data_IF_067956358128
#
_entry.id   IF_067956358128
#
_cell.length_a   1.000
_cell.length_b   1.000
_cell.length_c   1.000
_cell.angle_alpha   90.00
_cell.angle_beta   90.00
_cell.angle_gamma   90.00
#
_symmetry.space_group_name_H-M   'P 1'
#
loop_
_entity.id
_entity.type
_entity.pdbx_description
1 polymer ?
#
# COMPACT_ATOMS: atom_id res chain seq x y z
N UNK A 1 42.30 7.02 66.31
CA UNK A 1 42.28 6.69 64.84
C UNK A 1 43.41 7.23 64.48
N UNK A 2 44.55 6.79 63.42
CA UNK A 2 45.57 6.93 62.94
C UNK A 2 45.18 7.83 61.31
N UNK A 3 46.14 8.92 61.11
CA UNK A 3 45.96 9.76 59.94
C UNK A 3 45.69 8.99 58.45
N UNK A 4 46.59 7.81 58.59
CA UNK A 4 46.46 6.77 58.12
C UNK A 4 45.14 5.96 57.40
N UNK A 5 44.92 5.65 58.65
CA UNK A 5 42.96 4.85 58.43
C UNK A 5 42.22 5.52 57.82
N UNK A 6 42.50 7.52 58.19
CA UNK A 6 41.30 7.92 57.31
C UNK A 6 41.88 8.52 55.98
N UNK A 7 43.15 8.17 55.94
CA UNK A 7 43.27 8.40 54.39
C UNK A 7 42.93 7.39 53.24
N UNK A 8 43.16 5.86 54.10
CA UNK A 8 42.26 4.60 53.31
C UNK A 8 40.66 4.79 53.50
N UNK A 9 40.15 5.18 53.92
CA UNK A 9 38.66 5.58 53.72
C UNK A 9 38.29 6.45 52.94
N UNK A 10 39.07 7.14 52.92
CA UNK A 10 38.67 8.23 51.80
C UNK A 10 38.92 8.09 50.30
N UNK A 11 40.37 7.54 50.03
CA UNK A 11 40.38 7.10 48.55
C UNK A 11 39.52 5.41 48.47
N UNK A 12 39.06 4.83 49.57
CA UNK A 12 38.43 3.70 49.12
C UNK A 12 36.45 4.44 49.18
N UNK A 13 36.25 5.30 49.54
CA UNK A 13 34.82 6.19 49.64
C UNK A 13 34.80 6.79 47.76
N UNK A 14 36.35 7.60 47.82
CA UNK A 14 36.37 7.83 46.09
C UNK A 14 36.38 6.56 44.82
N UNK A 15 37.03 5.64 45.45
CA UNK A 15 37.24 4.48 44.10
C UNK A 15 35.75 4.24 43.84
N UNK A 16 35.13 3.68 45.25
CA UNK A 16 33.34 3.32 45.25
C UNK A 16 32.81 4.26 44.22
N UNK A 17 33.06 6.04 45.04
CA UNK A 17 32.24 7.06 44.28
C UNK A 17 33.08 6.76 42.18
N UNK A 18 33.76 6.66 42.28
CA UNK A 18 33.73 6.62 40.46
C UNK A 18 33.47 5.58 39.93
N UNK A 19 33.56 4.22 40.87
CA UNK A 19 32.62 3.00 39.67
C UNK A 19 30.98 3.17 39.76
N UNK A 20 30.57 3.38 41.14
CA UNK A 20 29.25 3.63 40.95
C UNK A 20 28.96 5.01 39.37
N UNK A 21 29.76 6.13 39.19
CA UNK A 21 29.44 6.99 38.82
C UNK A 21 29.67 6.12 37.02
N UNK A 22 30.96 5.34 36.98
CA UNK A 22 31.14 5.03 35.75
C UNK A 22 29.88 3.82 35.45
N UNK A 23 29.21 2.94 36.00
CA UNK A 23 28.29 2.15 36.10
C UNK A 23 26.59 2.73 35.77
N UNK A 24 26.49 4.04 36.12
CA UNK A 24 25.43 5.06 36.01
C UNK A 24 25.56 5.38 34.63
N UNK A 25 26.88 5.70 34.06
CA UNK A 25 26.90 6.60 33.00
C UNK A 25 27.26 5.78 31.51
N UNK A 26 27.48 4.32 31.84
CA UNK A 26 27.40 3.10 31.12
C UNK A 26 25.75 2.87 30.74
N UNK A 27 25.12 2.55 31.71
CA UNK A 27 23.77 2.36 31.73
C UNK A 27 22.66 3.88 31.11
N UNK A 28 23.53 5.40 31.53
CA UNK A 28 22.16 5.89 31.12
C UNK A 28 22.99 5.94 29.33
N UNK A 29 24.42 5.87 29.01
CA UNK A 29 24.58 5.46 27.36
C UNK A 29 23.59 4.46 27.14
N UNK A 30 24.02 3.62 27.18
CA UNK A 30 23.03 2.16 26.82
C UNK A 30 21.57 1.97 26.76
N UNK A 31 21.17 2.61 27.23
CA UNK A 31 19.64 3.42 27.03
C UNK A 31 19.22 3.97 26.46
N UNK A 32 20.44 5.39 26.23
CA UNK A 32 20.14 6.11 25.41
C UNK A 32 20.18 5.30 23.50
N UNK A 33 21.14 4.80 23.43
CA UNK A 33 21.67 3.50 22.45
C UNK A 33 20.27 2.61 21.96
N UNK A 34 19.81 2.10 23.15
CA UNK A 34 18.74 1.37 22.77
C UNK A 34 17.57 1.99 22.20
N UNK A 35 16.83 3.38 22.71
CA UNK A 35 15.86 3.85 22.62
C UNK A 35 16.40 4.55 21.07
N UNK A 36 17.23 5.36 20.89
CA UNK A 36 17.85 5.54 19.82
C UNK A 36 18.23 4.42 18.60
N UNK A 37 18.24 3.35 18.75
CA UNK A 37 17.46 1.96 17.93
C UNK A 37 16.60 1.56 17.99
N UNK A 38 15.58 1.52 18.35
CA UNK A 38 14.12 1.48 18.76
C UNK A 38 13.52 2.07 17.94
N UNK A 39 14.06 3.82 18.49
CA UNK A 39 13.15 4.80 17.16
C UNK A 39 13.98 4.37 16.06
N UNK A 40 14.58 4.29 15.54
CA UNK A 40 15.57 3.87 14.09
C UNK A 40 14.85 2.60 13.74
N UNK A 41 14.52 1.99 14.30
CA UNK A 41 13.76 0.71 13.53
C UNK A 41 12.15 1.08 13.42
N UNK A 42 11.63 1.64 14.56
CA UNK A 42 10.44 2.45 14.37
C UNK A 42 10.01 3.30 12.98
N UNK A 43 11.50 3.91 12.81
CA UNK A 43 10.91 4.71 11.73
C UNK A 43 11.36 4.07 10.53
N UNK A 44 12.06 2.90 10.16
CA UNK A 44 12.13 2.35 8.95
C UNK A 44 10.91 1.40 8.95
N UNK A 45 10.10 0.87 9.37
CA UNK A 45 9.19 0.08 9.35
C UNK A 45 8.04 1.32 9.53
N UNK A 46 8.19 2.79 9.55
CA UNK A 46 7.23 3.60 8.94
C UNK A 46 7.45 3.97 7.76
N UNK A 47 8.80 4.12 6.84
CA UNK A 47 8.85 4.64 5.89
C UNK A 47 8.54 3.26 4.81
N UNK A 48 9.03 1.82 5.20
CA UNK A 48 8.40 1.17 4.08
C UNK A 48 7.37 1.07 4.41
N UNK A 49 6.13 1.04 5.30
CA UNK A 49 4.56 1.59 5.41
C UNK A 49 4.32 2.25 4.17
N UNK A 50 4.77 4.07 4.71
CA UNK A 50 4.68 4.67 3.28
C UNK A 50 5.01 4.47 2.03
N UNK A 51 6.07 3.90 1.82
CA UNK A 51 6.06 3.17 0.39
C UNK A 51 5.15 2.26 -0.32
N UNK A 52 4.83 1.16 0.28
CA UNK A 52 4.15 0.56 0.32
C UNK A 52 2.36 0.58 -0.12
N UNK A 53 2.37 1.75 0.45
CA UNK A 53 0.42 2.54 0.29
C UNK A 53 1.26 3.89 -0.42
N UNK A 54 1.95 3.98 -0.98
CA UNK A 54 2.32 4.84 -2.01
C UNK A 54 2.32 4.25 -3.71
N UNK A 55 3.05 3.57 -3.15
CA UNK A 55 2.78 2.45 -4.25
C UNK A 55 1.57 1.70 -4.82
N UNK A 56 0.71 1.50 -3.79
CA UNK A 56 -0.04 0.97 -4.23
C UNK A 56 -1.12 2.20 -4.54
N UNK A 57 -0.90 3.09 -4.15
CA UNK A 57 -1.89 4.54 -4.98
C UNK A 57 -1.29 4.72 -5.88
N UNK A 58 0.01 5.11 -6.40
CA UNK A 58 0.26 5.12 -7.97
C UNK A 58 0.17 4.06 -8.67
N UNK A 59 -0.44 2.81 -8.51
CA UNK A 59 -0.97 1.86 -9.37
C UNK A 59 -2.49 1.88 -9.63
N UNK A 60 -2.84 2.10 -8.58
CA UNK A 60 -4.64 2.01 -8.76
C UNK A 60 -5.09 3.99 -9.40
N UNK A 61 -3.91 4.75 -9.38
CA UNK A 61 -4.10 5.60 -10.61
C UNK A 61 -4.17 5.21 -11.78
N UNK A 62 -2.34 4.89 -12.31
CA UNK A 62 -2.37 4.03 -13.46
C UNK A 62 -3.64 3.29 -13.80
N UNK A 63 -3.91 2.30 -13.31
CA UNK A 63 -4.88 1.48 -13.91
C UNK A 63 -5.90 2.03 -13.38
N UNK A 64 -6.72 3.33 -12.84
CA UNK A 64 -7.77 3.77 -13.46
C UNK A 64 -7.83 4.66 -14.41
N UNK A 65 -6.70 4.83 -14.89
CA UNK A 65 -6.46 5.65 -16.33
C UNK A 65 -6.59 5.02 -17.47
N UNK A 66 -5.94 4.07 -17.17
CA UNK A 66 -6.09 2.93 -18.26
C UNK A 66 -7.88 2.73 -18.27
N UNK A 67 -8.49 2.13 -17.82
CA UNK A 67 -9.72 1.80 -17.53
C UNK A 67 -10.54 2.99 -18.18
N UNK A 68 -10.51 4.31 -17.85
CA UNK A 68 -10.91 5.43 -18.09
C UNK A 68 -11.19 5.62 -20.04
N UNK A 69 -9.62 6.13 -20.42
CA UNK A 69 -9.58 5.68 -21.66
C UNK A 69 -9.46 4.14 -22.00
N UNK A 70 -9.94 3.46 -21.79
CA UNK A 70 -10.14 2.45 -23.02
C UNK A 70 -11.76 2.39 -23.03
N UNK A 71 -12.59 3.18 -21.95
CA UNK A 71 -13.78 2.83 -21.91
C UNK A 71 -14.22 4.05 -23.02
N UNK A 72 -13.55 5.34 -22.76
CA UNK A 72 -13.90 6.45 -23.77
C UNK A 72 -13.53 5.96 -25.26
N UNK A 73 -12.90 5.51 -25.58
CA UNK A 73 -12.27 4.85 -26.63
C UNK A 73 -12.94 3.65 -27.59
N UNK A 74 -13.48 2.64 -26.64
CA UNK A 74 -14.31 1.52 -27.01
C UNK A 74 -13.32 0.61 -27.10
N UNK A 75 -11.97 0.75 -26.46
CA UNK A 75 -11.07 0.35 -27.33
C UNK A 75 -9.88 -0.24 -26.35
N UNK A 76 -9.92 -1.29 -26.24
CA UNK A 76 -8.28 -2.12 -24.73
C UNK A 76 -7.22 -1.62 -26.10
N UNK A 77 -6.44 -0.78 -25.94
CA UNK A 77 -5.03 -1.37 -26.55
C UNK A 77 -4.21 -2.65 -26.18
N UNK A 78 -3.45 -3.45 -27.43
CA UNK A 78 -2.90 -4.86 -27.19
C UNK A 78 -1.97 -4.45 -26.24
N UNK A 79 -0.68 -3.37 -26.34
CA UNK A 79 0.06 -3.11 -25.06
C UNK A 79 -0.67 -2.98 -23.55
N UNK A 80 -1.58 -2.36 -23.51
CA UNK A 80 -2.15 -2.00 -21.85
C UNK A 80 -3.11 -3.16 -21.81
N UNK A 81 -3.22 -3.98 -22.26
CA UNK A 81 -4.26 -5.40 -22.03
C UNK A 81 -2.68 -6.35 -21.59
N UNK A 82 -1.86 -6.45 -22.25
CA UNK A 82 -0.66 -7.77 -22.17
C UNK A 82 0.00 -6.96 -20.92
N UNK A 83 0.51 -5.86 -20.80
CA UNK A 83 0.93 -5.44 -19.12
C UNK A 83 0.16 -5.24 -17.80
N UNK A 84 -1.30 -5.48 -18.18
CA UNK A 84 -1.96 -5.44 -16.98
C UNK A 84 -2.78 -6.67 -17.12
N UNK A 85 -2.70 -7.59 -18.21
CA UNK A 85 -3.63 -8.96 -17.97
C UNK A 85 -2.47 -10.20 -18.38
N UNK A 86 -1.61 -10.28 -19.22
CA UNK A 86 -1.32 -11.49 -20.07
C UNK A 86 0.13 -11.71 -19.41
N UNK A 87 0.90 -10.88 -18.68
CA UNK A 87 2.29 -11.23 -17.64
C UNK A 87 2.23 -11.82 -16.96
N UNK A 88 3.04 -13.27 -17.04
CA UNK A 88 2.57 -14.47 -16.67
C UNK A 88 2.01 -15.12 -15.39
N UNK A 89 2.75 -13.98 -14.49
CA UNK A 89 2.11 -13.35 -12.88
C UNK A 89 2.88 -12.09 -12.17
N UNK A 90 1.58 -11.50 -12.48
CA UNK A 90 1.59 -10.14 -12.29
C UNK A 90 2.76 -9.27 -10.89
N UNK A 91 4.15 -9.77 -11.54
CA UNK A 91 5.19 -9.46 -10.21
C UNK A 91 4.79 -8.79 -9.20
N UNK A 92 4.60 -7.07 -10.30
CA UNK A 92 4.34 -6.00 -9.35
C UNK A 92 2.92 -5.76 -8.93
N UNK A 93 1.66 -6.34 -9.30
CA UNK A 93 0.74 -6.38 -7.89
C UNK A 93 1.32 -7.56 -6.97
N UNK A 94 1.84 -8.69 -7.57
CA UNK A 94 2.72 -9.61 -6.22
C UNK A 94 3.13 -8.55 -5.24
N UNK A 95 4.27 -7.95 -6.19
CA UNK A 95 4.83 -7.23 -5.19
C UNK A 95 4.26 -5.83 -3.73
N UNK A 96 3.42 -5.69 -4.78
CA UNK A 96 2.63 -4.59 -3.80
C UNK A 96 1.85 -5.35 -2.62
N UNK A 97 0.94 -5.92 -2.28
CA UNK A 97 0.38 -6.89 -2.33
C UNK A 97 1.25 -7.05 -0.79
N UNK A 98 2.53 -8.08 -1.40
CA UNK A 98 3.41 -8.59 -0.87
C UNK A 98 3.66 -7.47 0.54
N UNK A 99 3.98 -6.25 0.28
CA UNK A 99 4.80 -4.99 0.72
C UNK A 99 3.31 -4.77 1.65
N UNK A 100 2.23 -4.75 1.32
CA UNK A 100 0.99 -4.38 2.07
C UNK A 100 0.92 -5.07 3.17
N UNK A 101 0.45 -6.46 2.91
CA UNK A 101 0.92 -7.72 3.90
C UNK A 101 1.94 -7.34 4.86
N UNK A 102 3.26 -6.88 4.63
CA UNK A 102 4.23 -6.82 5.44
C UNK A 102 3.81 -6.08 6.64
N UNK A 103 3.06 -5.01 5.96
CA UNK A 103 3.52 -3.41 6.27
C UNK A 103 2.38 -2.64 6.70
N UNK A 104 1.24 -3.26 6.39
CA UNK A 104 -0.21 -2.18 6.62
C UNK A 104 -1.08 -3.45 7.17
N UNK A 105 -2.57 -2.82 6.74
CA UNK A 105 -3.59 -3.55 7.72
C UNK A 105 -4.60 -4.31 6.14
N UNK A 106 -4.94 -5.64 6.75
CA UNK A 106 -5.43 -7.14 6.29
C UNK A 106 -6.95 -5.98 5.49
N UNK A 107 -7.64 -5.19 6.00
CA UNK A 107 -8.50 -4.10 4.85
C UNK A 107 -7.87 -3.58 4.34
N UNK A 108 -6.66 -2.97 4.27
CA UNK A 108 -6.13 -2.48 2.65
C UNK A 108 -5.78 -3.10 1.91
N UNK A 109 -5.04 -3.88 2.15
CA UNK A 109 -5.09 -5.47 1.36
C UNK A 109 -5.93 -5.97 0.74
N UNK A 110 -7.10 -5.92 0.99
CA UNK A 110 -8.42 -6.95 0.79
C UNK A 110 -8.95 -5.81 -0.03
N UNK A 111 -9.35 -4.24 0.51
CA UNK A 111 -9.93 -3.12 -0.52
C UNK A 111 -8.69 -3.39 -1.97
N UNK A 112 -7.76 -3.47 -1.83
CA UNK A 112 -6.38 -3.15 -2.80
C UNK A 112 -7.02 -4.30 -3.82
N UNK A 113 -7.31 -5.91 -3.70
CA UNK A 113 -7.35 -7.09 -4.40
C UNK A 113 -9.11 -6.97 -5.27
N UNK A 114 -9.65 -6.12 -4.05
CA UNK A 114 -10.88 -5.96 -4.75
C UNK A 114 -11.25 -5.14 -5.97
N UNK A 115 -10.28 -3.34 -5.74
CA UNK A 115 -9.85 -2.56 -6.70
C UNK A 115 -9.25 -3.71 -7.71
N UNK A 116 -8.05 -4.41 -7.91
CA UNK A 116 -7.02 -4.88 -8.70
C UNK A 116 -8.43 -5.96 -9.64
N UNK A 117 -9.06 -6.74 -9.08
CA UNK A 117 -10.55 -7.97 -9.90
C UNK A 117 -11.57 -6.86 -10.33
N UNK A 118 -11.69 -5.93 -10.25
CA UNK A 118 -13.17 -4.91 -10.60
C UNK A 118 -12.45 -4.18 -11.92
N UNK A 119 -10.94 -3.80 -11.84
CA UNK A 119 -10.27 -2.97 -12.62
C UNK A 119 -10.31 -3.85 -14.25
N UNK A 120 -9.82 -5.52 -13.90
CA UNK A 120 -9.75 -6.54 -14.39
C UNK A 120 -10.93 -6.47 -15.42
N UNK A 121 -12.58 -7.15 -14.64
CA UNK A 121 -13.32 -6.89 -15.22
C UNK A 121 -13.80 -6.21 -16.06
N UNK A 122 -13.65 -4.67 -15.72
CA UNK A 122 -14.25 -3.61 -16.25
C UNK A 122 -13.30 -3.72 -17.67
N UNK A 123 -11.73 -4.03 -17.99
CA UNK A 123 -11.59 -4.32 -18.77
C UNK A 123 -11.69 -4.87 -19.93
N UNK A 124 -12.19 -6.17 -19.56
CA UNK A 124 -12.61 -7.70 -20.48
C UNK A 124 -13.62 -7.06 -20.61
N UNK A 125 -14.76 -6.23 -20.12
CA UNK A 125 -16.14 -5.80 -20.57
C UNK A 125 -15.96 -5.25 -21.73
N UNK A 126 -14.60 -4.07 -21.46
CA UNK A 126 -14.31 -3.04 -22.92
C UNK A 126 -14.28 -4.08 -23.80
N UNK A 127 -13.29 -4.88 -23.82
CA UNK A 127 -12.60 -5.91 -24.74
C UNK A 127 -13.74 -6.37 -25.63
N UNK A 128 -15.02 -7.12 -24.56
CA UNK A 128 -16.17 -7.67 -25.56
C UNK A 128 -16.82 -6.69 -26.04
N UNK A 129 -17.19 -5.75 -26.05
CA UNK A 129 -17.64 -4.10 -26.64
C UNK A 129 -17.05 -4.12 -27.71
N UNK A 130 -15.39 -3.96 -27.75
CA UNK A 130 -14.67 -3.79 -29.11
C UNK A 130 -14.87 -4.90 -30.30
N UNK A 131 -15.03 -6.05 -29.55
CA UNK A 131 -15.16 -7.40 -30.80
C UNK A 131 -16.66 -7.63 -30.90
N UNK A 132 -17.54 -6.51 -30.35
CA UNK A 132 -18.67 -6.86 -30.99
C UNK A 132 -19.15 -5.22 -31.68
N UNK A 133 -18.24 -4.62 -31.64
CA UNK A 133 -18.21 -3.22 -32.74
C UNK A 133 -17.56 -3.61 -33.99
N UNK A 134 -16.51 -4.52 -34.05
CA UNK A 134 -15.65 -4.87 -35.08
C UNK A 134 -16.23 -6.00 -35.63
N UNK A 135 -17.52 -6.49 -35.27
CA UNK A 135 -18.16 -7.64 -35.92
C UNK A 135 -18.53 -6.99 -37.63
N UNK A 136 -18.14 -7.60 -38.57
CA UNK A 136 -18.57 -7.03 -39.95
C UNK A 136 -19.03 -7.95 -40.35
N UNK A 137 -20.49 -7.55 -41.20
CA UNK A 137 -21.02 -8.45 -42.54
C UNK A 137 -22.51 -9.10 -41.82
N UNK A 138 -23.29 -9.54 -42.94
CA UNK A 138 -24.97 -9.89 -42.90
C UNK A 138 -25.27 -8.87 -43.50
N UNK A 139 -26.97 -9.78 -43.49
CA UNK A 139 -27.89 -9.01 -44.29
C UNK A 139 -28.75 -8.29 -43.08
N UNK A 140 -30.33 -7.37 -43.70
CA UNK A 140 -30.62 -6.68 -42.43
C UNK A 140 -31.32 -7.83 -41.65
N UNK A 141 -31.64 -8.72 -41.41
CA UNK A 141 -31.98 -9.25 -39.84
C UNK A 141 -30.88 -9.85 -38.80
N UNK A 142 -29.44 -9.48 -39.49
CA UNK A 142 -28.66 -10.01 -39.04
C UNK A 142 -27.74 -8.09 -38.04
N UNK A 143 -28.43 -7.36 -38.52
CA UNK A 143 -28.22 -6.21 -38.56
C UNK A 143 -29.37 -5.72 -37.27
N UNK A 144 -29.92 -6.25 -36.74
CA UNK A 144 -31.08 -5.93 -35.91
C UNK A 144 -30.03 -7.14 -34.35
N UNK A 145 -30.13 -7.65 -34.88
CA UNK A 145 -29.35 -8.56 -33.41
C UNK A 145 -28.28 -8.13 -33.34
N UNK A 146 -27.10 -7.58 -34.30
CA UNK A 146 -25.77 -7.32 -33.80
C UNK A 146 -25.90 -5.74 -33.15
N UNK A 147 -27.65 -4.85 -33.17
CA UNK A 147 -27.06 -4.05 -32.50
C UNK A 147 -27.62 -4.06 -31.09
N UNK A 148 -28.77 -5.26 -31.00
CA UNK A 148 -28.72 -5.68 -29.56
C UNK A 148 -27.59 -6.41 -28.66
N UNK A 149 -26.42 -7.05 -29.67
CA UNK A 149 -25.51 -7.47 -29.02
C UNK A 149 -24.56 -6.70 -28.38
N UNK A 150 -24.83 -5.48 -29.26
CA UNK A 150 -24.05 -3.87 -29.19
C UNK A 150 -24.39 -2.89 -28.03
N UNK A 151 -25.76 -3.41 -27.99
CA UNK A 151 -26.51 -2.29 -26.77
C UNK A 151 -26.35 -3.21 -25.55
N UNK A 152 -26.12 -4.40 -25.28
CA UNK A 152 -26.73 -5.46 -24.25
C UNK A 152 -24.52 -5.06 -23.89
N UNK A 153 -23.87 -5.82 -24.74
CA UNK A 153 -22.20 -5.24 -24.67
C UNK A 153 -21.73 -3.93 -24.06
N UNK A 154 -22.42 -2.85 -24.70
CA UNK A 154 -22.23 -1.73 -23.82
C UNK A 154 -22.77 -1.47 -22.58
N UNK A 155 -23.94 -1.69 -22.27
CA UNK A 155 -24.76 -1.52 -20.37
C UNK A 155 -23.53 -2.66 -20.17
N UNK A 156 -23.09 -3.91 -20.24
CA UNK A 156 -22.15 -4.83 -19.55
C UNK A 156 -20.95 -3.76 -19.02
N UNK A 157 -20.42 -3.30 -20.33
CA UNK A 157 -19.01 -2.78 -19.88
C UNK A 157 -18.80 -1.12 -18.64
N UNK A 158 -19.96 -0.47 -19.61
CA UNK A 158 -20.44 0.36 -18.56
C UNK A 158 -20.76 0.17 -17.15
N UNK A 159 -21.22 -0.74 -16.94
CA UNK A 159 -21.53 -1.31 -15.44
C UNK A 159 -20.15 -1.82 -14.79
N UNK A 160 -19.51 -2.76 -15.58
CA UNK A 160 -18.31 -3.00 -14.88
C UNK A 160 -17.67 -1.87 -14.89
N UNK A 161 -17.47 -0.69 -15.18
CA UNK A 161 -16.43 0.26 -14.92
C UNK A 161 -16.87 1.41 -14.01
N UNK A 162 -18.46 1.49 -13.34
CA UNK A 162 -18.74 1.99 -12.55
C UNK A 162 -18.55 1.29 -11.29
N UNK A 163 -18.56 -0.58 -11.08
CA UNK A 163 -18.01 -1.20 -10.09
C UNK A 163 -16.68 -1.12 -9.80
N UNK A 164 -15.88 -0.76 -10.99
CA UNK A 164 -14.19 -0.53 -11.11
C UNK A 164 -14.07 1.05 -10.14
N UNK A 165 -14.98 1.78 -10.36
CA UNK A 165 -14.94 3.22 -9.84
C UNK A 165 -14.81 3.07 -8.23
N UNK A 166 -16.37 2.12 -8.10
CA UNK A 166 -16.83 1.99 -6.58
C UNK A 166 -15.53 1.21 -5.58
N UNK A 167 -15.15 0.37 -6.09
CA UNK A 167 -14.08 -0.25 -6.04
C UNK A 167 -12.74 0.51 -5.89
N UNK A 168 -12.32 1.06 -6.89
CA UNK A 168 -11.27 2.53 -6.43
C UNK A 168 -11.80 3.33 -5.08
N UNK A 169 -12.83 3.42 -4.96
CA UNK A 169 -13.43 4.78 -3.78
C UNK A 169 -13.24 3.72 -2.22
N UNK A 170 -13.67 1.96 -2.37
CA UNK A 170 -13.27 2.05 -1.38
C UNK A 170 -11.92 1.62 -0.80
N UNK A 171 -11.08 1.54 -1.95
CA UNK A 171 -9.44 1.38 -1.77
C UNK A 171 -9.09 2.38 -1.17
N UNK A 172 -9.14 3.82 -2.07
CA UNK A 172 -9.28 5.38 -1.10
C UNK A 172 -9.83 5.26 0.16
N UNK A 173 -10.78 5.36 0.23
CA UNK A 173 -11.33 4.78 2.29
C UNK A 173 -10.28 4.00 2.95
N UNK A 174 -10.09 3.08 2.21
CA UNK A 174 -9.17 1.99 3.18
C UNK A 174 -7.53 2.58 3.36
N UNK A 175 -6.89 3.17 2.23
CA UNK A 175 -5.86 3.77 2.38
C UNK A 175 -5.96 5.30 3.43
N UNK A 176 -7.01 5.80 3.04
CA UNK A 176 -7.45 6.80 4.30
C UNK A 176 -6.91 6.77 5.71
N UNK A 177 -7.94 5.58 6.14
CA UNK A 177 -7.78 4.37 7.42
C UNK A 177 -6.63 4.15 7.56
N UNK A 178 -5.46 3.58 6.46
CA UNK A 178 -4.04 2.96 7.15
C UNK A 178 -3.03 4.10 7.40
N UNK A 179 -3.71 5.73 6.83
CA UNK A 179 -2.70 6.56 6.86
C UNK A 179 -3.14 7.02 8.50
N UNK A 180 -4.52 7.21 9.09
CA UNK A 180 -4.90 7.58 9.90
C UNK A 180 -4.70 6.87 10.82
N UNK A 181 -5.01 5.53 11.26
CA UNK A 181 -3.71 5.10 12.02
C UNK A 181 -2.65 4.49 12.35
N UNK A 182 -1.85 5.15 11.55
CA UNK A 182 -0.49 5.52 11.44
C UNK A 182 -0.11 6.47 12.53
N UNK A 183 -0.93 7.58 12.22
CA UNK A 183 -0.77 8.83 13.11
C UNK A 183 -1.07 8.82 14.39
N UNK A 184 -2.10 7.88 14.76
CA UNK A 184 -2.89 7.60 16.13
C UNK A 184 -1.61 6.93 16.86
N UNK A 185 -1.09 5.40 16.44
CA UNK A 185 -0.50 4.87 17.30
C UNK A 185 1.14 5.89 17.43
N UNK A 186 1.45 6.93 16.27
CA UNK A 186 2.66 8.23 16.98
C UNK A 186 2.50 8.70 17.90
N UNK A 187 1.25 9.39 18.03
CA UNK A 187 0.44 9.99 18.96
C UNK A 187 0.52 9.55 20.60
N UNK A 188 0.18 8.57 20.60
CA UNK A 188 -0.11 7.45 21.80
C UNK A 188 1.52 7.12 22.35
N UNK A 189 2.70 6.95 21.63
CA UNK A 189 3.93 6.52 22.03
C UNK A 189 4.65 7.86 22.29
N UNK A 190 4.36 8.87 22.29
CA UNK A 190 4.88 10.15 22.83
C UNK A 190 4.80 10.49 23.71
N UNK A 191 5.54 10.23 25.03
CA UNK A 191 5.09 10.42 26.70
C UNK A 191 4.54 12.52 26.37
N UNK A 192 3.62 12.87 27.02
CA UNK A 192 3.36 14.09 26.88
C UNK A 192 4.72 15.03 27.67
N UNK A 193 5.02 16.15 26.75
CA UNK A 193 6.22 16.32 27.56
C UNK A 193 5.77 17.47 28.34
#
# INVERSE_FOLDING_TARGET
MTPVTLALIGTGAGLLGAVIGAVATLASASLTQRATRDRESDFKVWERRADAIEEAHRRMYALGRTRDSAFARRKVSSEDYHELVLEPENMQYRLVVTKLVLYTTPGLVGAYAEANVAIMDALRAIQQLQLALEESGGGTRERDRRQRNINATAAAAAQAVEESKAADQRLTAALREAVTLAATHRRRREPAR
#
